data_IF_771421267923
#
_entry.id   IF_771421267923
#
_cell.length_a   1.000
_cell.length_b   1.000
_cell.length_c   1.000
_cell.angle_alpha   90.00
_cell.angle_beta   90.00
_cell.angle_gamma   90.00
#
_symmetry.space_group_name_H-M   'P 1'
#
loop_
_entity.id
_entity.type
_entity.pdbx_description
1 polymer ?
#
# COMPACT_ATOMS: atom_id res chain seq x y z
N UNK A 1 9.76 18.88 16.75
CA UNK A 1 10.91 18.57 15.95
C UNK A 1 12.21 17.00 16.26
N UNK A 2 12.23 16.70 15.28
CA UNK A 2 12.92 15.18 15.56
C UNK A 2 14.80 15.72 15.30
N UNK A 3 14.97 16.78 14.79
CA UNK A 3 16.11 17.33 14.99
C UNK A 3 17.15 18.02 16.03
N UNK A 4 15.78 18.51 17.11
CA UNK A 4 16.21 18.48 18.26
C UNK A 4 15.77 17.46 19.68
N UNK A 5 16.18 16.99 18.96
CA UNK A 5 15.64 15.60 20.02
C UNK A 5 17.36 14.98 20.76
N UNK A 6 17.29 14.76 21.78
CA UNK A 6 18.43 13.92 21.98
C UNK A 6 18.56 12.98 21.94
N UNK A 7 20.17 12.78 20.75
CA UNK A 7 20.49 11.64 20.29
C UNK A 7 20.23 11.09 18.64
N UNK A 8 19.56 12.86 18.10
CA UNK A 8 18.90 12.81 16.57
C UNK A 8 20.22 13.19 16.21
N UNK A 9 20.60 12.37 14.78
CA UNK A 9 22.19 12.71 13.72
C UNK A 9 21.81 13.85 13.15
N UNK A 10 20.63 14.94 13.39
CA UNK A 10 20.15 16.01 12.52
C UNK A 10 20.60 15.84 11.36
N UNK A 11 19.69 14.49 10.49
CA UNK A 11 19.81 14.65 8.92
C UNK A 11 19.03 13.29 9.32
N UNK A 12 18.27 13.06 7.55
CA UNK A 12 17.56 12.16 7.44
C UNK A 12 18.35 11.07 7.32
N UNK A 13 18.11 9.90 7.99
CA UNK A 13 19.12 8.73 7.42
C UNK A 13 17.94 7.23 7.43
N UNK A 14 18.62 6.73 6.17
CA UNK A 14 18.34 5.11 6.85
C UNK A 14 19.06 4.17 6.59
N UNK A 15 18.75 2.75 7.07
CA UNK A 15 19.78 1.84 7.20
C UNK A 15 19.14 0.78 6.57
N UNK A 16 20.03 0.13 5.84
CA UNK A 16 19.77 -0.77 4.77
C UNK A 16 20.89 -2.27 5.25
N UNK A 17 20.06 -3.37 5.77
CA UNK A 17 20.91 -4.46 6.00
C UNK A 17 21.83 -5.23 4.90
N UNK A 18 22.77 -5.30 4.71
CA UNK A 18 23.79 -5.73 3.97
C UNK A 18 23.58 -6.91 3.53
N UNK A 19 23.77 -7.50 4.66
CA UNK A 19 23.47 -9.77 4.72
C UNK A 19 21.86 -9.56 5.98
N UNK A 20 20.75 -10.19 5.23
CA UNK A 20 20.87 -11.16 3.90
C UNK A 20 20.45 -10.43 2.53
N UNK A 21 19.88 -8.97 2.57
CA UNK A 21 19.50 -8.06 1.67
C UNK A 21 20.22 -8.52 0.43
N UNK A 22 21.52 -7.81 0.55
CA UNK A 22 22.49 -8.00 -0.76
C UNK A 22 23.20 -9.60 -1.28
N UNK A 23 23.24 -10.25 0.07
CA UNK A 23 24.41 -11.27 -0.32
C UNK A 23 23.47 -12.64 0.84
N UNK A 24 22.89 -13.17 0.26
CA UNK A 24 22.55 -14.49 0.69
C UNK A 24 22.43 -16.05 -0.27
N UNK A 25 23.22 -17.01 0.15
CA UNK A 25 24.01 -17.29 1.47
C UNK A 25 25.37 -16.29 1.99
N UNK A 26 25.88 -16.35 2.84
CA UNK A 26 27.08 -15.23 2.81
C UNK A 26 28.56 -15.72 2.29
N UNK A 27 28.59 -16.76 1.27
CA UNK A 27 29.31 -16.87 0.64
C UNK A 27 28.88 -16.58 -0.79
N UNK A 28 28.01 -15.74 -0.90
CA UNK A 28 27.20 -15.34 -2.76
C UNK A 28 28.17 -13.86 -2.85
N UNK A 29 27.88 -13.55 -3.88
CA UNK A 29 28.54 -12.34 -4.66
C UNK A 29 27.71 -10.94 -4.11
N UNK A 30 28.41 -9.95 -3.61
CA UNK A 30 27.29 -8.92 -2.63
C UNK A 30 26.42 -8.26 -4.14
N UNK A 31 25.18 -8.42 -4.29
CA UNK A 31 24.48 -7.66 -5.43
C UNK A 31 23.72 -6.57 -4.59
N UNK A 32 23.96 -5.50 -4.76
CA UNK A 32 23.63 -4.15 -4.24
C UNK A 32 22.54 -3.91 -5.08
N UNK A 33 21.51 -4.48 -5.79
CA UNK A 33 20.66 -3.95 -6.72
C UNK A 33 19.16 -4.80 -5.88
N UNK A 34 19.79 -5.56 -5.44
CA UNK A 34 18.71 -6.01 -4.21
C UNK A 34 17.90 -5.34 -3.22
N UNK A 35 18.98 -4.46 -3.20
CA UNK A 35 18.48 -3.59 -2.16
C UNK A 35 17.78 -1.87 -2.47
N UNK A 36 17.76 -2.17 -3.60
CA UNK A 36 17.12 -0.86 -4.68
C UNK A 36 15.51 -0.80 -4.21
N UNK A 37 14.46 -1.87 -4.14
CA UNK A 37 13.40 -1.98 -3.84
C UNK A 37 13.10 -1.40 -2.20
N UNK A 38 13.79 -1.56 -0.96
CA UNK A 38 13.88 -1.51 -0.09
C UNK A 38 14.14 -0.17 0.15
N UNK A 39 14.80 0.45 -0.83
CA UNK A 39 15.85 1.68 -0.91
C UNK A 39 14.63 2.65 -1.17
N UNK A 40 13.75 2.24 -2.13
CA UNK A 40 12.76 2.75 -2.51
C UNK A 40 11.43 3.32 -1.87
N UNK A 41 11.46 1.58 -0.94
CA UNK A 41 10.21 1.83 -0.08
C UNK A 41 10.19 3.21 1.18
N UNK A 42 11.44 2.66 1.54
CA UNK A 42 12.37 3.53 2.55
C UNK A 42 12.08 5.16 2.55
N UNK A 43 12.67 5.22 1.53
CA UNK A 43 12.43 7.07 0.77
C UNK A 43 11.43 7.46 1.03
N UNK A 44 10.21 6.77 0.20
CA UNK A 44 9.22 7.29 0.38
C UNK A 44 8.32 7.61 1.40
N UNK A 45 8.65 6.51 2.86
CA UNK A 45 8.74 7.20 3.74
C UNK A 45 8.53 8.71 4.60
N UNK A 46 10.13 9.03 4.28
CA UNK A 46 11.04 10.03 4.14
C UNK A 46 10.20 10.92 3.49
N UNK A 47 9.51 11.14 2.37
CA UNK A 47 8.98 11.87 1.47
C UNK A 47 7.24 12.21 2.02
N UNK A 48 6.72 11.10 2.63
CA UNK A 48 5.84 11.13 2.98
C UNK A 48 5.47 11.57 4.31
N UNK A 49 6.64 11.76 5.33
CA UNK A 49 6.57 12.00 6.40
C UNK A 49 6.78 13.91 6.55
N UNK A 50 7.84 14.10 5.68
CA UNK A 50 8.79 15.64 5.18
C UNK A 50 7.60 16.07 4.87
N UNK A 51 6.70 15.74 3.86
CA UNK A 51 5.26 16.62 3.36
C UNK A 51 4.32 16.38 4.55
N UNK A 52 3.82 15.86 5.34
CA UNK A 52 2.74 15.61 6.04
C UNK A 52 2.87 16.51 7.17
N UNK A 53 4.70 16.35 7.56
CA UNK A 53 4.86 17.18 8.93
C UNK A 53 5.74 18.40 9.43
N UNK A 54 6.64 18.03 8.05
CA UNK A 54 7.72 19.39 7.41
C UNK A 54 7.26 20.57 7.32
N UNK A 55 6.61 20.24 5.98
CA UNK A 55 5.92 21.10 5.24
C UNK A 55 3.96 21.68 5.55
N UNK A 56 3.88 20.83 5.92
CA UNK A 56 2.08 20.78 6.25
C UNK A 56 1.87 21.30 8.25
N UNK A 57 3.00 20.69 8.72
CA UNK A 57 2.87 20.69 10.22
C UNK A 57 1.61 20.07 10.65
N UNK A 58 1.10 18.91 10.00
CA UNK A 58 -0.13 18.41 9.72
C UNK A 58 0.40 16.94 10.78
N UNK A 59 -0.37 15.95 11.38
CA UNK A 59 -0.28 14.75 11.35
C UNK A 59 1.02 13.58 10.78
N UNK A 60 1.16 12.79 11.17
CA UNK A 60 1.86 11.74 10.59
C UNK A 60 0.92 11.21 9.40
N UNK A 61 1.18 10.68 8.59
CA UNK A 61 0.37 10.15 7.79
C UNK A 61 -0.47 8.54 8.19
N UNK A 62 -1.44 8.29 8.00
CA UNK A 62 -2.17 7.05 8.20
C UNK A 62 -1.67 5.57 7.97
N UNK A 63 -0.78 5.11 8.58
CA UNK A 63 0.06 3.91 8.62
C UNK A 63 -0.08 2.90 7.38
N UNK A 64 -1.43 2.99 6.98
CA UNK A 64 -2.03 2.06 5.77
C UNK A 64 -1.87 2.26 4.43
N UNK A 65 -1.68 3.42 4.17
CA UNK A 65 -1.45 4.57 3.39
C UNK A 65 -0.05 5.22 3.27
N UNK A 66 0.70 4.90 4.34
CA UNK A 66 2.17 5.55 4.26
C UNK A 66 2.67 4.05 3.56
N UNK A 67 2.45 2.82 3.99
CA UNK A 67 2.61 1.86 3.66
C UNK A 67 2.46 1.11 1.73
N UNK A 68 1.12 1.53 2.10
CA UNK A 68 0.89 1.67 0.76
C UNK A 68 1.20 2.67 -0.35
N UNK A 69 1.58 3.99 -0.42
CA UNK A 69 2.55 4.85 -1.05
C UNK A 69 3.94 4.07 -1.08
N UNK A 70 3.87 3.95 -0.07
CA UNK A 70 5.82 3.43 -0.20
C UNK A 70 6.47 1.90 -0.90
N UNK A 71 5.11 1.02 -0.71
CA UNK A 71 4.85 0.20 -1.50
C UNK A 71 4.72 0.50 -2.97
N UNK A 72 3.88 1.26 -3.45
CA UNK A 72 3.60 2.03 -4.65
C UNK A 72 4.79 2.68 -5.53
N UNK A 73 5.92 2.98 -4.94
CA UNK A 73 7.49 3.36 -4.88
C UNK A 73 8.33 2.38 -5.46
N UNK A 74 8.08 1.33 -4.45
CA UNK A 74 8.90 -0.24 -5.20
C UNK A 74 7.95 -0.46 -5.91
N UNK A 75 6.78 -0.31 -6.38
CA UNK A 75 5.80 -0.92 -7.72
C UNK A 75 6.65 -0.62 -8.97
N UNK A 76 7.21 1.20 -8.93
CA UNK A 76 7.57 2.07 -9.57
C UNK A 76 8.48 1.72 -10.46
N UNK A 77 9.69 0.85 -9.54
CA UNK A 77 10.79 0.87 -10.14
C UNK A 77 10.79 -0.74 -10.58
N UNK A 78 10.40 -1.46 -9.82
CA UNK A 78 10.14 -3.10 -9.85
C UNK A 78 9.05 -3.75 -10.78
N UNK A 79 7.96 -3.21 -10.84
CA UNK A 79 6.64 -3.46 -11.29
C UNK A 79 6.07 -4.29 -10.21
N UNK A 80 5.21 -4.89 -10.37
CA UNK A 80 4.19 -5.76 -10.06
C UNK A 80 4.87 -6.20 -8.76
N UNK A 81 3.99 -6.16 -7.44
CA UNK A 81 5.45 -6.74 -6.00
C UNK A 81 4.05 -8.33 -5.71
N UNK A 82 4.93 -8.97 -6.91
CA UNK A 82 4.59 -10.72 -7.18
C UNK A 82 4.24 -11.27 -5.19
N UNK A 83 5.45 -10.84 -4.45
CA UNK A 83 5.15 -11.44 -2.83
C UNK A 83 3.94 -11.30 -2.13
N UNK A 84 3.59 -9.56 -2.59
CA UNK A 84 2.26 -8.89 -1.60
C UNK A 84 1.19 -9.97 -2.48
N UNK A 85 0.98 -10.03 -3.85
CA UNK A 85 -0.11 -10.48 -4.22
C UNK A 85 -0.16 -11.94 -3.77
N UNK A 86 0.94 -12.89 -3.50
CA UNK A 86 0.81 -14.44 -2.95
C UNK A 86 0.41 -14.35 -1.80
N UNK A 87 1.32 -13.18 -0.64
CA UNK A 87 0.84 -12.90 0.53
C UNK A 87 -1.07 -13.18 0.54
N UNK A 88 -1.81 -12.02 -0.29
CA UNK A 88 -3.13 -11.67 -0.15
C UNK A 88 -3.62 -13.05 -0.32
N UNK A 89 -2.87 -14.05 -1.80
CA UNK A 89 -3.45 -15.48 -1.96
C UNK A 89 -3.68 -16.26 -0.98
N UNK A 90 -2.56 -16.45 -0.29
CA UNK A 90 -2.28 -17.16 1.00
C UNK A 90 -2.44 -17.32 2.38
N UNK A 91 -2.69 -16.76 2.90
CA UNK A 91 -2.55 -15.74 4.25
C UNK A 91 -4.07 -16.05 4.76
N UNK A 92 -4.19 -16.28 6.01
CA UNK A 92 -5.36 -17.03 6.68
C UNK A 92 -6.12 -15.64 7.32
N UNK A 93 -5.37 -14.62 7.56
CA UNK A 93 -5.93 -13.32 8.02
C UNK A 93 -6.60 -12.80 6.95
N UNK A 94 -6.00 -12.69 6.26
CA UNK A 94 -7.37 -12.28 4.59
C UNK A 94 -8.25 -12.87 4.56
N UNK A 95 -8.49 -14.40 4.60
CA UNK A 95 -9.64 -15.16 4.81
C UNK A 95 -10.81 -14.72 6.22
N UNK A 96 -10.20 -14.30 6.82
CA UNK A 96 -11.09 -13.89 7.71
C UNK A 96 -11.34 -12.60 8.65
N UNK A 97 -11.36 -12.22 7.16
CA UNK A 97 -11.77 -10.32 6.85
C UNK A 97 -11.16 -9.56 7.58
N UNK A 98 -9.57 -9.44 7.54
CA UNK A 98 -8.25 -8.37 7.69
C UNK A 98 -9.20 -6.89 7.21
N UNK A 99 -8.96 -6.08 8.21
CA UNK A 99 -9.19 -4.73 8.12
C UNK A 99 -7.57 -4.16 7.36
N UNK A 100 -8.32 -3.00 6.37
CA UNK A 100 -7.24 -2.20 5.67
C UNK A 100 -6.88 -1.16 6.72
N UNK A 101 -7.60 -0.43 7.19
CA UNK A 101 -7.28 1.22 7.86
C UNK A 101 -6.62 0.45 9.65
N UNK A 102 -7.41 -0.49 9.59
CA UNK A 102 -6.62 -0.68 11.03
C UNK A 102 -5.23 -1.59 11.06
N UNK A 103 -4.13 -0.68 11.03
CA UNK A 103 -2.99 -1.88 11.46
C UNK A 103 -2.78 -2.05 12.40
N UNK A 104 -2.21 -3.79 12.32
CA UNK A 104 -1.81 -4.29 13.62
C UNK A 104 -0.60 -4.83 13.81
N UNK A 105 0.41 -4.33 14.41
CA UNK A 105 1.53 -4.01 14.73
C UNK A 105 1.75 -5.60 15.74
N UNK A 106 1.19 -6.24 15.76
CA UNK A 106 0.69 -7.49 16.79
C UNK A 106 0.63 -8.77 16.49
N UNK A 107 -0.12 -8.65 15.40
CA UNK A 107 -0.98 -9.68 14.14
C UNK A 107 0.27 -9.88 13.45
N UNK A 108 -1.09 -10.52 12.52
CA UNK A 108 -0.57 -10.79 10.84
C UNK A 108 -0.25 -9.39 10.09
N UNK A 109 0.78 -8.52 10.11
CA UNK A 109 0.58 -7.36 9.58
C UNK A 109 1.17 -7.58 8.39
N UNK A 110 1.83 -8.53 7.90
CA UNK A 110 1.98 -9.11 6.34
C UNK A 110 0.79 -8.75 5.64
N UNK A 111 -0.51 -9.27 6.22
CA UNK A 111 -2.18 -8.66 5.31
C UNK A 111 -2.61 -7.56 5.61
N UNK A 112 -1.76 -6.74 6.45
CA UNK A 112 -1.92 -4.96 5.96
C UNK A 112 -0.89 -4.42 5.29
N UNK A 113 0.39 -5.06 4.82
CA UNK A 113 0.65 -4.88 3.47
C UNK A 113 0.14 -5.58 1.89
N UNK A 114 -0.07 -6.34 2.23
CA UNK A 114 -0.73 -7.35 0.72
C UNK A 114 -2.07 -6.22 1.00
N UNK A 115 -2.98 -5.86 1.63
CA UNK A 115 -4.17 -5.28 1.49
C UNK A 115 -3.73 -3.50 1.30
N UNK A 116 -2.95 -3.10 1.59
CA UNK A 116 -2.44 -1.97 1.30
C UNK A 116 -1.95 -1.48 -0.08
N UNK A 117 -0.80 -2.29 -0.39
CA UNK A 117 -0.75 -2.60 -2.07
C UNK A 117 -1.57 -2.93 -2.77
N UNK A 118 -2.58 -3.55 -2.79
CA UNK A 118 -3.45 -4.01 -3.33
C UNK A 118 -4.48 -2.57 -3.94
N UNK A 119 -5.20 -2.31 -2.48
CA UNK A 119 -6.00 -1.23 -2.37
C UNK A 119 -5.74 -0.23 -3.26
N UNK A 120 -3.72 0.35 -3.09
CA UNK A 120 -3.52 1.84 -3.68
C UNK A 120 -3.25 1.86 -4.97
N UNK A 121 -2.59 0.26 -5.49
CA UNK A 121 -2.64 0.35 -7.16
C UNK A 121 -4.09 0.14 -7.25
N UNK A 122 -5.36 -0.66 -6.64
CA UNK A 122 -6.66 -0.66 -7.16
C UNK A 122 -7.33 0.94 -7.27
N UNK A 123 -7.24 1.74 -6.80
CA UNK A 123 -7.33 3.01 -6.44
C UNK A 123 -6.77 3.50 -7.71
N UNK A 124 -5.07 3.01 -7.88
CA UNK A 124 -4.57 4.16 -8.94
C UNK A 124 -4.99 3.69 -10.89
N UNK A 125 -5.68 2.15 -10.98
CA UNK A 125 -6.06 1.72 -12.04
C UNK A 125 -7.39 2.16 -11.96
N UNK A 126 -8.43 2.80 -11.01
CA UNK A 126 -9.28 3.04 -11.37
C UNK A 126 -9.78 4.89 -11.49
N UNK A 127 -8.88 5.58 -10.97
CA UNK A 127 -8.90 6.82 -11.29
C UNK A 127 -8.20 7.52 -12.18
N UNK A 128 -7.30 6.20 -12.95
CA UNK A 128 -6.75 6.53 -14.38
C UNK A 128 -6.00 7.74 -14.49
N UNK A 129 -5.57 8.48 -13.55
CA UNK A 129 -4.47 8.89 -13.54
C UNK A 129 -3.09 8.50 -13.87
N UNK A 130 -2.43 7.18 -13.98
CA UNK A 130 -1.10 6.94 -14.30
C UNK A 130 -0.65 6.87 -12.58
N UNK A 131 0.50 7.24 -12.41
CA UNK A 131 1.13 7.48 -11.24
C UNK A 131 0.76 8.61 -10.79
N UNK A 132 0.65 9.40 -11.33
CA UNK A 132 0.56 10.94 -11.00
C UNK A 132 -0.97 11.19 -9.75
N UNK A 133 -1.32 9.91 -9.56
CA UNK A 133 -2.32 9.46 -8.56
C UNK A 133 -1.50 10.06 -6.93
N UNK A 134 -0.59 9.22 -6.98
CA UNK A 134 0.19 9.15 -5.68
C UNK A 134 0.59 10.19 -5.43
N UNK A 135 0.72 10.91 -6.26
CA UNK A 135 1.36 12.49 -5.82
C UNK A 135 0.12 13.12 -5.24
N UNK A 136 -1.16 13.48 -6.03
CA UNK A 136 -2.16 13.82 -5.91
C UNK A 136 -2.89 13.48 -4.64
N UNK A 137 -2.55 12.21 -3.74
CA UNK A 137 -3.26 11.42 -2.53
C UNK A 137 -2.02 12.44 -1.55
N UNK A 138 -0.67 12.67 -1.91
CA UNK A 138 0.26 12.82 -0.93
C UNK A 138 0.05 14.17 -0.79
N UNK A 139 -0.25 15.02 -1.70
CA UNK A 139 -0.67 16.68 -1.62
C UNK A 139 -1.61 17.01 -0.94
N UNK A 140 -2.42 16.08 -0.89
CA UNK A 140 -3.92 16.13 -0.17
C UNK A 140 -3.40 16.89 1.26
N UNK A 141 -4.30 17.82 2.65
CA UNK A 141 -4.06 17.93 3.15
C UNK A 141 -4.21 17.15 4.83
N UNK A 142 -5.22 16.11 3.90
CA UNK A 142 -5.56 15.29 4.90
C UNK A 142 -4.72 13.77 4.83
N UNK A 143 -4.30 12.95 6.01
CA UNK A 143 -3.09 12.17 5.73
C UNK A 143 -3.60 10.88 6.28
N UNK A 144 -4.61 10.29 5.53
CA UNK A 144 -5.25 9.22 5.63
C UNK A 144 -6.76 9.17 4.63
N UNK A 145 -7.84 8.20 4.78
CA UNK A 145 -8.77 7.78 3.85
C UNK A 145 -9.24 8.87 2.96
N UNK A 146 -9.39 9.98 3.94
CA UNK A 146 -10.17 11.25 3.08
C UNK A 146 -8.93 12.04 2.01
N UNK A 147 -8.02 11.66 2.38
CA UNK A 147 -6.57 12.19 0.69
C UNK A 147 -7.23 11.24 -0.20
N UNK A 148 -7.88 9.80 -0.20
CA UNK A 148 -7.66 8.68 -1.34
C UNK A 148 -9.43 9.56 -1.67
N UNK A 149 -10.34 9.56 -0.53
CA UNK A 149 -11.96 9.99 -0.60
C UNK A 149 -11.74 11.21 -1.77
N UNK A 150 -10.94 12.45 -1.70
CA UNK A 150 -11.01 13.99 -2.41
C UNK A 150 -10.63 13.33 -3.72
N UNK A 151 -9.12 12.73 -4.02
CA UNK A 151 -8.69 11.84 -4.84
C UNK A 151 -10.12 11.44 -5.86
N UNK A 152 -10.74 10.30 -5.42
CA UNK A 152 -11.61 9.83 -6.16
C UNK A 152 -12.98 10.52 -6.09
N UNK A 153 -13.40 11.10 -5.38
CA UNK A 153 -14.79 12.77 -6.01
C UNK A 153 -13.97 13.49 -6.88
N UNK A 154 -12.21 13.65 -7.01
CA UNK A 154 -12.13 14.07 -8.11
C UNK A 154 -11.85 13.36 -9.33
N UNK A 155 -11.83 11.91 -9.50
CA UNK A 155 -11.72 11.15 -10.53
C UNK A 155 -12.73 10.13 -11.09
N UNK A 156 -13.79 10.43 -10.01
CA UNK A 156 -14.22 8.81 -10.16
C UNK A 156 -16.02 9.62 -10.45
N UNK A 157 -15.95 10.84 -9.45
CA UNK A 157 -17.04 11.49 -9.59
C UNK A 157 -17.22 11.74 -7.95
N UNK A 158 -18.05 13.43 -7.88
CA UNK A 158 -18.29 13.87 -6.68
C UNK A 158 -19.28 13.88 -5.66
N UNK A 159 -19.89 12.49 -5.98
CA UNK A 159 -20.27 11.61 -4.58
C UNK A 159 -19.99 10.46 -4.36
N UNK A 160 -18.67 10.40 -5.00
CA UNK A 160 -17.94 9.18 -4.20
C UNK A 160 -17.08 8.98 -2.98
N UNK A 161 -17.34 8.32 -1.79
CA UNK A 161 -17.21 8.12 -1.03
C UNK A 161 -16.20 6.82 -0.72
N UNK A 162 -15.29 6.95 0.64
CA UNK A 162 -14.13 6.21 0.62
C UNK A 162 -14.82 4.82 0.61
N UNK A 163 -16.38 4.87 1.33
CA UNK A 163 -16.80 3.10 1.74
C UNK A 163 -17.01 2.66 0.13
N UNK A 164 -17.84 3.62 -0.96
CA UNK A 164 -17.93 3.04 -1.90
C UNK A 164 -16.88 2.71 -2.81
N UNK A 165 -15.59 3.25 -2.98
CA UNK A 165 -14.49 2.65 -3.38
C UNK A 165 -13.83 1.51 -2.51
N UNK A 166 -13.99 1.62 -1.40
CA UNK A 166 -13.68 0.19 -0.55
C UNK A 166 -14.99 -0.87 -0.49
N UNK A 167 -16.16 -0.63 -1.13
CA UNK A 167 -16.79 -1.49 -1.47
C UNK A 167 -16.45 -2.21 -3.18
N UNK A 168 -16.36 -1.44 -4.40
CA UNK A 168 -15.87 -1.76 -5.58
C UNK A 168 -14.82 -1.94 -5.19
N UNK A 169 -13.73 -2.08 -4.44
CA UNK A 169 -12.36 -2.52 -4.35
C UNK A 169 -12.41 -4.25 -3.92
N UNK A 170 -13.31 -4.38 -2.90
CA UNK A 170 -13.97 -5.95 -2.31
C UNK A 170 -14.34 -6.55 -3.55
N UNK A 171 -15.40 -6.33 -4.16
CA UNK A 171 -15.89 -6.33 -5.37
C UNK A 171 -14.78 -6.94 -6.73
N UNK A 172 -13.99 -5.78 -6.59
CA UNK A 172 -12.90 -5.93 -7.68
C UNK A 172 -11.95 -7.40 -7.95
N UNK A 173 -11.27 -7.67 -6.28
CA UNK A 173 -10.76 -8.59 -5.46
C UNK A 173 -11.50 -10.00 -5.68
N UNK A 174 -12.77 -10.08 -5.54
CA UNK A 174 -13.61 -11.15 -5.99
C UNK A 174 -14.21 -11.57 -7.88
N UNK A 175 -14.40 -10.48 -8.20
CA UNK A 175 -15.05 -10.63 -9.72
C UNK A 175 -14.08 -10.83 -10.34
N UNK A 176 -12.96 -9.81 -10.47
CA UNK A 176 -11.75 -9.68 -11.31
C UNK A 176 -11.90 -9.13 -12.54
N UNK A 177 -12.78 -8.53 -13.04
CA UNK A 177 -13.50 -7.92 -14.02
C UNK A 177 -12.08 -7.39 -15.30
N UNK A 178 -11.83 -7.97 -16.28
CA UNK A 178 -11.08 -7.18 -17.13
C UNK A 178 -11.33 -5.56 -17.44
N UNK A 179 -12.76 -4.93 -17.41
CA UNK A 179 -13.24 -3.94 -17.53
C UNK A 179 -13.87 -2.95 -16.36
N UNK A 180 -14.26 -2.14 -16.03
CA UNK A 180 -15.31 -1.11 -15.15
C UNK A 180 -14.47 -1.15 -13.86
N UNK A 181 -15.06 -0.91 -12.72
CA UNK A 181 -14.48 -0.81 -11.39
C UNK A 181 -14.46 -2.53 -10.46
N UNK A 182 -14.80 -3.31 -11.21
CA UNK A 182 -14.74 -4.78 -10.64
C UNK A 182 -13.83 -5.41 -10.68
N UNK A 183 -12.74 -4.72 -10.61
CA UNK A 183 -10.81 -5.44 -11.45
C UNK A 183 -10.29 -4.73 -11.36
N UNK A 184 -9.21 -5.16 -11.96
CA UNK A 184 -7.90 -4.40 -11.95
C UNK A 184 -7.79 -4.28 -13.69
N UNK A 185 -8.62 -4.10 -14.41
CA UNK A 185 -8.67 -3.56 -15.54
C UNK A 185 -7.73 -4.61 -16.42
N UNK A 186 -7.80 -5.76 -16.19
CA UNK A 186 -6.64 -6.46 -17.09
C UNK A 186 -5.10 -6.36 -17.17
N UNK A 187 -5.23 -5.19 -15.77
CA UNK A 187 -3.61 -4.75 -15.74
C UNK A 187 -2.81 -6.09 -15.44
N UNK A 188 -1.72 -5.93 -16.01
CA UNK A 188 -0.42 -7.11 -15.75
C UNK A 188 0.02 -7.31 -14.30
N UNK A 189 0.08 -8.70 -14.25
CA UNK A 189 0.07 -9.50 -12.81
C UNK A 189 -0.94 -9.36 -11.96
N UNK A 190 -1.76 -8.52 -11.78
CA UNK A 190 -2.86 -8.49 -10.96
C UNK A 190 -3.59 -9.45 -11.26
N UNK A 191 -3.88 -10.50 -12.34
CA UNK A 191 -4.51 -11.67 -12.65
C UNK A 191 -4.11 -12.55 -12.07
N UNK A 192 -3.01 -12.75 -11.07
CA UNK A 192 -2.74 -13.67 -10.25
C UNK A 192 -3.51 -13.89 -8.94
N UNK A 193 -3.86 -13.12 -8.29
CA UNK A 193 -4.86 -12.31 -7.80
C UNK A 193 -6.28 -13.66 -7.03
N UNK A 194 -5.72 -14.41 -6.42
CA UNK A 194 -7.58 -15.32 -6.46
C UNK A 194 -8.59 -15.15 -5.63
N UNK A 195 -9.05 -15.12 -6.10
CA UNK A 195 -10.98 -15.45 -5.78
C UNK A 195 -10.74 -15.78 -4.32
N UNK A 196 -10.84 -15.13 -3.50
CA UNK A 196 -11.35 -15.34 -1.92
C UNK A 196 -12.55 -16.04 -1.37
N UNK A 197 -12.89 -17.17 -2.02
CA UNK A 197 -14.29 -17.79 -1.45
C UNK A 197 -14.22 -17.83 0.29
N UNK A 198 -14.84 -17.53 0.75
CA UNK A 198 -15.38 -18.09 2.13
C UNK A 198 -16.78 -19.10 2.05
N UNK A 199 -16.65 -20.64 2.03
CA UNK A 199 -17.68 -20.99 2.43
C UNK A 199 -17.42 -21.56 4.39
N UNK A 200 -17.86 -20.38 4.47
CA UNK A 200 -19.04 -20.22 6.25
C UNK A 200 -20.38 -21.21 5.88
N UNK A 201 -20.33 -22.26 6.98
CA UNK A 201 -21.45 -22.53 7.17
C UNK A 201 -22.05 -21.13 8.39
N UNK A 202 -22.42 -20.32 8.17
CA UNK A 202 -23.07 -19.90 9.66
C UNK A 202 -23.33 -18.26 9.68
N UNK A 203 -23.40 -18.23 10.99
CA UNK A 203 -24.03 -17.72 11.36
C UNK A 203 -23.48 -16.41 11.96
N UNK A 204 -22.01 -15.68 11.69
CA UNK A 204 -21.24 -14.54 11.82
C UNK A 204 -21.04 -14.29 10.62
N UNK A 205 -21.34 -13.69 9.91
CA UNK A 205 -21.10 -12.66 8.38
C UNK A 205 -21.32 -11.24 9.46
N UNK A 206 -20.38 -10.73 10.16
CA UNK A 206 -20.52 -9.12 10.80
C UNK A 206 -19.48 -8.51 10.11
N UNK A 207 -19.72 -8.22 8.85
CA UNK A 207 -19.45 -7.07 8.48
C UNK A 207 -18.74 -5.93 8.78
#
# INVERSE_FOLDING_TARGET
>A
DLYNQAGSNRMEIFYIDTYPTMHYPVTAAIDVTKAYSTLAHEFQHMVNYNRNRLVEGGAAMATWLDEGLSMAAEHLIYGVLASRINYYNTASGIRNGHSLLYWDDYGDTLCNYALSYLFVQYARIQMNQGNAIYRTILQDSANDYRAVENAAKTYLGSGMTFGDLMTDFRLALFMKKSTGRYGFKGEAGFNAIDTKMYTGTGTNLRG
#
